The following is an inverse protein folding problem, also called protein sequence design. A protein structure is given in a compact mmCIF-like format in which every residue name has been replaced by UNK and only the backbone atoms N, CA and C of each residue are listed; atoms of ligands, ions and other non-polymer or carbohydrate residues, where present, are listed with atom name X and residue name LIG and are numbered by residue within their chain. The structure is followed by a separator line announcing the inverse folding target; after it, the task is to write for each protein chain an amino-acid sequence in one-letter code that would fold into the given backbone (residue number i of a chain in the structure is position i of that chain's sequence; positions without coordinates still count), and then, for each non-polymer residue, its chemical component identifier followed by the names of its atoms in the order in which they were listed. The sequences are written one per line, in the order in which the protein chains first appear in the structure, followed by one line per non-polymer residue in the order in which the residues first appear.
data_IF_053234940128
#
_entry.id   IF_053234940128
#
_cell.length_a   1.000
_cell.length_b   1.000
_cell.length_c   1.000
_cell.angle_alpha   90.00
_cell.angle_beta   90.00
_cell.angle_gamma   90.00
#
_symmetry.space_group_name_H-M   'P 1'
#
loop_
_entity.id
_entity.type
_entity.pdbx_description
1 polymer ?
#
# COMPACT_ATOMS: atom_id res chain seq x y z
N UNK A 1 -3.95 -19.00 -8.72
CA UNK A 1 -5.29 -18.01 -8.40
C UNK A 1 -5.23 -16.79 -9.12
N UNK A 2 -6.22 -15.90 -10.12
CA UNK A 2 -5.74 -14.93 -11.15
C UNK A 2 -6.01 -13.91 -9.79
N UNK A 3 -6.58 -12.73 -10.19
CA UNK A 3 -6.40 -11.24 -9.53
C UNK A 3 -8.05 -11.41 -9.13
N UNK A 4 -8.86 -12.16 -10.11
CA UNK A 4 -10.28 -11.85 -10.12
C UNK A 4 -10.60 -13.05 -9.36
N UNK A 5 -10.06 -13.78 -9.16
CA UNK A 5 -10.76 -14.36 -7.70
C UNK A 5 -9.85 -14.14 -6.65
N UNK A 6 -8.86 -13.85 -6.29
CA UNK A 6 -8.57 -13.24 -5.14
C UNK A 6 -9.38 -11.97 -4.79
N UNK A 7 -10.14 -11.15 -5.70
CA UNK A 7 -11.10 -9.95 -5.47
C UNK A 7 -12.23 -10.72 -4.91
N UNK A 8 -12.69 -11.50 -5.92
CA UNK A 8 -14.10 -12.26 -5.48
C UNK A 8 -14.00 -13.04 -3.98
N UNK A 9 -12.90 -13.47 -3.55
CA UNK A 9 -12.82 -14.27 -2.26
C UNK A 9 -12.29 -13.09 -1.26
N UNK A 10 -11.99 -12.21 -1.09
CA UNK A 10 -11.93 -10.75 -0.59
C UNK A 10 -13.25 -10.01 -0.11
N UNK A 11 -13.92 -10.50 -1.30
CA UNK A 11 -15.47 -9.51 -1.45
C UNK A 11 -16.61 -10.43 -0.15
N UNK A 12 -16.16 -11.32 -1.05
CA UNK A 12 -16.83 -12.62 -0.23
C UNK A 12 -16.34 -12.91 1.42
N UNK A 13 -15.46 -12.43 2.13
CA UNK A 13 -15.34 -12.52 3.03
C UNK A 13 -14.34 -14.23 3.25
N UNK A 14 -13.52 -14.74 2.25
CA UNK A 14 -13.21 -15.32 2.31
C UNK A 14 -11.32 -15.16 2.67
N UNK A 15 -10.77 -16.61 3.11
CA UNK A 15 -9.12 -16.27 3.74
C UNK A 15 -8.68 -15.73 2.17
N UNK A 16 -7.74 -15.52 2.59
CA UNK A 16 -7.05 -14.93 1.60
C UNK A 16 -5.24 -15.10 1.65
N UNK A 17 -4.41 -15.60 1.41
CA UNK A 17 -3.07 -15.86 1.79
C UNK A 17 -2.46 -14.47 1.38
N UNK A 18 -2.43 -13.15 2.12
CA UNK A 18 -1.95 -12.18 2.48
C UNK A 18 -0.99 -11.65 2.53
N UNK A 19 0.09 -12.92 3.28
CA UNK A 19 1.36 -12.80 3.10
C UNK A 19 2.19 -12.96 1.91
N UNK A 20 1.48 -13.52 1.17
CA UNK A 20 2.18 -13.91 -0.44
C UNK A 20 2.34 -12.85 -1.39
N UNK A 21 1.52 -11.39 -0.73
CA UNK A 21 0.86 -10.72 -2.40
C UNK A 21 1.91 -9.43 -1.53
N UNK A 22 1.92 -8.90 -2.66
CA UNK A 22 2.93 -7.83 -3.21
C UNK A 22 2.06 -6.41 -1.92
N UNK A 23 2.61 -5.64 -1.62
CA UNK A 23 1.97 -4.89 -0.54
C UNK A 23 0.87 -3.83 -1.27
N UNK A 24 0.92 -3.37 -2.38
CA UNK A 24 -0.29 -3.04 -3.16
C UNK A 24 -1.17 -3.91 -3.21
N UNK A 25 -0.98 -5.20 -4.07
CA UNK A 25 -1.98 -6.28 -4.12
C UNK A 25 -2.97 -5.86 -2.47
N UNK A 26 -2.08 -6.29 -1.82
CA UNK A 26 -2.52 -6.70 -0.43
C UNK A 26 -3.55 -5.39 0.53
N UNK A 27 -2.93 -4.40 0.05
CA UNK A 27 -3.46 -3.22 0.17
C UNK A 27 -4.99 -3.39 -0.89
N UNK A 28 -5.09 -3.35 -1.67
CA UNK A 28 -6.26 -3.63 -2.66
C UNK A 28 -7.31 -4.82 -2.09
N UNK A 29 -7.04 -5.50 -1.92
CA UNK A 29 -7.27 -7.21 -1.52
C UNK A 29 -8.16 -6.42 -0.10
N UNK A 30 -7.41 -6.22 0.83
CA UNK A 30 -7.55 -5.57 2.01
C UNK A 30 -8.91 -4.81 1.93
N UNK A 31 -9.20 -3.62 1.29
CA UNK A 31 -9.92 -2.58 1.41
C UNK A 31 -11.27 -2.92 0.29
N UNK A 32 -10.88 -3.95 -0.24
CA UNK A 32 -12.06 -5.22 -0.76
C UNK A 32 -12.60 -6.13 0.21
N UNK A 33 -12.10 -6.59 0.84
CA UNK A 33 -12.50 -7.57 2.24
C UNK A 33 -13.83 -6.66 3.01
N UNK A 34 -13.10 -5.31 3.10
CA UNK A 34 -13.92 -4.40 4.27
C UNK A 34 -14.76 -3.47 3.11
N UNK A 35 -15.32 -3.25 2.28
CA UNK A 35 -15.91 -3.19 1.32
C UNK A 35 -16.74 -4.16 1.46
N UNK A 36 -16.75 -5.50 1.15
CA UNK A 36 -17.82 -6.28 1.59
C UNK A 36 -18.54 -6.27 2.47
N UNK A 37 -17.68 -6.31 3.49
CA UNK A 37 -18.33 -6.63 4.65
C UNK A 37 -19.57 -5.05 5.29
N UNK A 38 -18.94 -4.04 4.49
CA UNK A 38 -19.44 -3.25 4.72
C UNK A 38 -20.93 -2.85 3.91
N UNK A 39 -21.01 -4.02 2.25
CA UNK A 39 -22.43 -3.98 1.74
C UNK A 39 -23.24 -5.20 2.75
N UNK A 40 -22.51 -6.18 3.15
CA UNK A 40 -23.27 -6.85 3.75
C UNK A 40 -23.97 -6.85 5.41
N UNK A 41 -23.27 -5.09 5.74
CA UNK A 41 -23.84 -4.96 6.79
C UNK A 41 -24.45 -3.73 6.82
N UNK A 42 -25.29 -3.69 5.22
CA UNK A 42 -25.79 -2.63 4.86
C UNK A 42 -25.12 -1.11 4.92
N UNK A 43 -24.11 -0.99 5.10
CA UNK A 43 -23.01 0.29 5.37
C UNK A 43 -22.88 0.69 3.96
N UNK A 44 -23.10 0.28 2.64
CA UNK A 44 -23.01 0.47 1.40
C UNK A 44 -24.08 0.02 0.39
N UNK A 45 -24.73 0.64 0.01
CA UNK A 45 -25.51 0.60 -1.09
C UNK A 45 -24.75 -0.32 -2.77
N UNK A 46 -25.14 -0.93 -3.60
CA UNK A 46 -24.88 -1.38 -4.48
C UNK A 46 -24.11 -0.89 -5.35
N UNK A 47 -24.67 0.28 -5.65
CA UNK A 47 -23.70 1.52 -6.60
C UNK A 47 -22.86 2.12 -5.81
N UNK A 48 -22.72 2.53 -4.44
CA UNK A 48 -21.76 2.98 -3.87
C UNK A 48 -20.17 2.07 -3.44
N UNK A 49 -20.60 0.63 -3.47
CA UNK A 49 -19.51 -0.37 -3.62
C UNK A 49 -19.10 -0.29 -5.13
N UNK A 50 -19.34 -0.14 -6.09
CA UNK A 50 -18.89 -0.28 -7.74
C UNK A 50 -18.20 0.94 -7.69
N UNK A 51 -18.71 2.20 -7.33
CA UNK A 51 -17.53 3.09 -7.41
C UNK A 51 -16.36 3.40 -6.69
N UNK A 52 -16.74 2.80 -5.12
CA UNK A 52 -15.57 2.74 -4.43
C UNK A 52 -14.54 1.55 -4.80
N UNK A 53 -15.34 0.33 -5.35
CA UNK A 53 -13.98 -0.86 -5.92
C UNK A 53 -13.59 0.38 -7.14
N UNK A 54 -13.86 0.73 -8.27
CA UNK A 54 -13.80 1.68 -9.44
C UNK A 54 -12.47 2.21 -8.92
N UNK A 55 -12.69 3.39 -7.36
CA UNK A 55 -11.53 3.86 -7.06
C UNK A 55 -10.22 3.62 -6.61
N UNK A 56 -10.80 2.53 -5.45
CA UNK A 56 -9.60 1.82 -5.50
C UNK A 56 -8.35 0.90 -6.52
N UNK A 57 -9.25 0.52 -7.45
CA UNK A 57 -8.65 -0.50 -8.58
C UNK A 57 -7.88 0.64 -9.31
N UNK A 58 -8.16 1.89 -9.24
CA UNK A 58 -7.62 3.08 -10.00
C UNK A 58 -6.44 3.46 -9.12
N UNK A 59 -6.91 2.97 -7.96
CA UNK A 59 -5.17 3.88 -7.17
C UNK A 59 -4.39 2.76 -7.00
N UNK A 60 -4.91 1.47 -7.26
CA UNK A 60 -3.74 0.13 -7.45
C UNK A 60 -3.24 -0.01 -8.70
N UNK A 61 -3.71 0.31 -9.72
CA UNK A 61 -3.15 0.80 -11.00
C UNK A 61 -2.46 2.32 -11.32
N UNK A 62 -2.33 2.67 -10.71
CA UNK A 62 -1.35 3.73 -10.27
C UNK A 62 -0.11 3.74 -9.73
N UNK A 63 -0.22 2.57 -8.44
CA UNK A 63 0.60 2.65 -7.38
C UNK A 63 1.11 1.41 -7.17
N UNK A 64 0.60 0.56 -8.09
CA UNK A 64 0.87 -0.90 -7.66
C UNK A 64 2.49 -1.26 -7.60
N UNK A 65 2.68 -1.57 -6.47
CA UNK A 65 4.08 -2.25 -6.41
C UNK A 65 4.74 -3.77 -6.60
N UNK A 66 5.89 -3.72 -6.86
CA UNK A 66 6.38 -4.52 -7.68
C UNK A 66 7.03 -5.66 -6.49
N UNK A 67 7.22 -5.07 -5.36
CA UNK A 67 8.02 -5.90 -4.25
C UNK A 67 7.05 -6.71 -3.66
N UNK A 68 7.90 -7.84 -3.29
CA UNK A 68 7.05 -8.91 -2.06
C UNK A 68 7.58 -8.43 -1.08
N UNK A 69 6.62 -9.31 0.18
CA UNK A 69 6.90 -9.19 1.48
C UNK A 69 8.62 -9.32 1.18
N UNK A 70 9.42 -10.18 1.08
CA UNK A 70 10.38 -10.57 1.74
C UNK A 70 11.50 -9.16 1.44
N UNK A 71 11.38 -8.99 0.09
CA UNK A 71 11.78 -7.42 -0.51
C UNK A 71 11.67 -6.58 0.45
N UNK A 72 10.74 -6.65 0.56
CA UNK A 72 10.38 -5.00 1.72
C UNK A 72 11.04 -5.35 3.28
N UNK A 73 11.13 -6.83 3.44
CA UNK A 73 12.03 -6.99 4.61
C UNK A 73 13.55 -6.54 4.67
N UNK A 74 13.48 -7.25 3.47
CA UNK A 74 15.16 -6.57 2.95
C UNK A 74 15.63 -5.03 2.68
N UNK A 75 14.75 -4.24 2.19
CA UNK A 75 15.00 -2.97 2.17
C UNK A 75 14.71 -2.29 3.30
N UNK A 76 13.87 -2.67 3.73
CA UNK A 76 13.63 -1.98 5.36
C UNK A 76 14.93 -2.35 6.32
N UNK A 77 15.36 -3.57 6.41
CA UNK A 77 16.52 -3.86 6.66
C UNK A 77 18.03 -3.03 6.40
N UNK A 78 18.26 -2.72 5.42
CA UNK A 78 19.06 -1.76 4.55
C UNK A 78 19.00 -0.31 4.65
N UNK A 79 17.76 -0.39 5.18
CA UNK A 79 17.64 1.55 5.45
C UNK A 79 17.90 1.63 6.87
N UNK A 80 17.77 0.63 7.89
CA UNK A 80 18.10 0.62 9.03
C UNK A 80 19.66 1.03 9.34
N UNK A 81 20.01 0.20 8.62
CA UNK A 81 22.04 0.54 8.86
C UNK A 81 22.11 1.76 8.18
N UNK A 82 21.74 2.07 7.15
CA UNK A 82 21.90 3.45 6.66
C UNK A 82 21.18 5.12 7.97
N UNK A 83 19.80 4.47 8.11
CA UNK A 83 19.49 5.34 9.90
C UNK A 83 20.41 5.73 11.07
N UNK A 84 21.05 4.61 11.05
CA UNK A 84 21.59 4.04 12.02
C UNK A 84 22.95 5.18 12.02
N UNK A 85 23.66 5.28 10.54
CA UNK A 85 24.74 5.70 10.39
C UNK A 85 24.51 7.31 10.35
N UNK A 86 23.31 7.87 10.55
CA UNK A 86 22.86 9.53 10.23
C UNK A 86 22.74 10.09 11.22
N UNK A 87 23.32 11.78 12.08
CA UNK A 87 22.69 12.19 12.70
C UNK A 87 21.60 13.01 12.01
N UNK A 88 21.27 13.39 10.86
CA UNK A 88 20.59 13.84 10.16
C UNK A 88 19.38 13.88 9.91
N UNK A 89 18.20 14.90 10.87
CA UNK A 89 16.38 14.57 10.92
C UNK A 89 16.13 14.26 10.02
N UNK A 90 16.62 15.34 8.50
CA UNK A 90 15.86 15.29 7.61
C UNK A 90 16.32 14.12 6.49
N UNK A 91 17.43 13.10 7.12
CA UNK A 91 17.98 12.22 6.33
C UNK A 91 17.10 11.78 6.48
N UNK A 92 16.74 10.99 7.99
CA UNK A 92 16.25 9.97 8.45
C UNK A 92 14.84 10.22 8.50
N UNK A 93 14.19 11.45 7.78
CA UNK A 93 12.44 11.69 7.91
C UNK A 93 12.16 11.16 6.28
N UNK A 94 13.31 11.63 5.14
CA UNK A 94 13.50 11.50 3.82
C UNK A 94 13.57 9.64 3.44
N UNK A 95 14.13 9.16 4.42
CA UNK A 95 14.16 7.36 4.73
C UNK A 95 13.22 7.18 4.60
N UNK A 96 12.57 7.32 6.09
CA UNK A 96 11.52 6.70 6.30
C UNK A 96 10.22 6.62 5.72
N UNK A 97 9.68 8.04 5.09
CA UNK A 97 9.02 8.15 3.86
C UNK A 97 9.45 7.54 2.77
N UNK A 98 10.26 7.34 2.40
CA UNK A 98 10.55 6.19 1.06
C UNK A 98 10.35 5.07 1.11
N UNK A 99 10.46 4.25 2.42
CA UNK A 99 9.92 3.03 2.78
C UNK A 99 8.37 3.23 2.98
N UNK A 100 7.70 4.11 3.43
CA UNK A 100 6.52 3.77 3.27
C UNK A 100 6.06 3.85 1.93
N UNK A 101 6.39 4.87 1.07
CA UNK A 101 5.79 4.47 -0.19
C UNK A 101 6.27 3.31 -0.88
N UNK A 102 7.00 2.94 -0.78
CA UNK A 102 7.37 1.52 -1.08
C UNK A 102 6.55 0.16 -0.79
N UNK A 103 6.15 0.73 0.42
CA UNK A 103 5.20 -0.40 0.96
C UNK A 103 3.83 -0.06 0.91
N UNK A 104 3.07 1.76 0.53
CA UNK A 104 1.65 1.52 0.85
C UNK A 104 1.65 2.19 -1.26
N UNK A 105 2.44 2.60 -1.76
CA UNK A 105 2.44 3.63 -3.16
C UNK A 105 1.67 4.65 -2.92
N UNK A 106 1.64 5.14 -1.62
CA UNK A 106 0.75 6.10 -1.35
C UNK A 106 1.12 7.45 -2.23
N UNK A 107 0.28 8.52 -3.27
CA UNK A 107 0.74 9.71 -3.67
C UNK A 107 0.67 10.33 -2.43
N UNK A 108 0.61 10.86 -2.04
CA UNK A 108 0.56 11.88 -0.53
C UNK A 108 1.81 11.09 -0.23
N UNK A 109 2.16 10.03 0.54
CA UNK A 109 3.73 10.16 0.87
C UNK A 109 4.93 10.24 -0.08
N UNK A 110 4.11 9.97 -1.45
CA UNK A 110 5.25 10.27 -2.27
C UNK A 110 5.28 11.92 -2.76
N UNK A 111 4.62 12.54 -2.39
CA UNK A 111 4.32 14.09 -2.90
C UNK A 111 5.39 14.75 -1.39
N UNK A 112 5.39 14.31 0.08
CA UNK A 112 6.06 14.86 1.23
C UNK A 112 7.28 13.93 1.01
N UNK A 113 7.53 13.22 0.39
CA UNK A 113 9.15 12.63 0.44
C UNK A 113 9.97 13.47 -0.46
N UNK A 114 8.94 13.65 -1.74
CA UNK A 114 10.29 14.50 -2.81
C UNK A 114 9.97 16.07 -2.10
N UNK A 115 9.16 16.46 -1.21
CA UNK A 115 9.08 17.64 -0.62
C UNK A 115 10.57 17.45 0.65
N UNK A 116 10.52 16.60 1.01
CA UNK A 116 11.80 16.71 2.51
C UNK A 116 12.98 16.02 1.43
N UNK A 117 13.08 15.70 0.44
CA UNK A 117 14.25 15.44 -0.51
C UNK A 117 14.69 16.85 -0.74
N UNK A 118 13.87 17.58 -1.46
CA UNK A 118 14.33 18.63 -1.84
C UNK A 118 14.70 19.74 -0.58
N UNK A 119 14.37 19.83 0.32
CA UNK A 119 15.15 20.20 1.88
C UNK A 119 16.14 19.90 2.00
N UNK A 120 16.00 18.38 2.07
CA UNK A 120 17.70 17.74 2.07
C UNK A 120 18.85 18.04 1.10
N UNK A 121 18.21 18.39 -0.20
CA UNK A 121 19.24 18.89 -0.94
C UNK A 121 19.57 20.68 -1.59
N UNK A 122 18.62 21.53 -0.63
CA UNK A 122 18.25 22.55 -1.04
C UNK A 122 18.51 23.06 0.05
#
# INVERSE_FOLDING_TARGET
MDFKDYETKAFNGEYLPFDDLPPAEYKYFARIAELGRGVRAGKYSQNQAVSLRSEYYDEYQRTHERYTWPEIIKLTEDLRVHINGSDDPVFIAAMALRALWLITGDSMIEAKMHEMEGKYHG
#
